data_IF_337625791996
#
_entry.id   IF_337625791996
#
_cell.length_a   1.000
_cell.length_b   1.000
_cell.length_c   1.000
_cell.angle_alpha   90.00
_cell.angle_beta   90.00
_cell.angle_gamma   90.00
#
_symmetry.space_group_name_H-M   'P 1'
#
loop_
_entity.id
_entity.type
_entity.pdbx_description
1 polymer ?
#
# COMPACT_ATOMS: atom_id res chain seq x y z
N UNK A 1 -18.78 -16.17 -27.33
CA UNK A 1 -17.56 -15.37 -26.21
C UNK A 1 -18.21 -14.31 -26.13
N UNK A 2 -18.29 -13.33 -25.18
CA UNK A 2 -18.65 -12.29 -25.09
C UNK A 2 -19.67 -11.85 -23.70
N UNK A 3 -20.00 -12.50 -23.12
CA UNK A 3 -20.79 -12.19 -21.77
C UNK A 3 -20.31 -11.97 -20.43
N UNK A 4 -18.77 -12.37 -20.19
CA UNK A 4 -18.02 -12.34 -19.15
C UNK A 4 -17.41 -10.73 -18.75
N UNK A 5 -16.72 -10.41 -19.64
CA UNK A 5 -16.07 -9.23 -19.93
C UNK A 5 -17.05 -7.94 -19.62
N UNK A 6 -18.31 -7.88 -20.11
CA UNK A 6 -18.85 -6.95 -19.37
C UNK A 6 -19.49 -6.63 -18.20
N UNK A 7 -19.75 -8.12 -17.32
CA UNK A 7 -19.72 -7.91 -15.50
C UNK A 7 -18.13 -7.98 -14.91
N UNK A 8 -17.24 -8.42 -15.80
CA UNK A 8 -16.39 -8.13 -14.60
C UNK A 8 -15.71 -6.66 -14.98
N UNK A 9 -15.91 -5.80 -15.83
CA UNK A 9 -15.93 -4.60 -16.11
C UNK A 9 -16.69 -3.80 -15.02
N UNK A 10 -17.91 -4.25 -15.03
CA UNK A 10 -19.03 -3.27 -13.92
C UNK A 10 -18.50 -3.59 -12.72
N UNK A 11 -17.53 -4.68 -12.03
CA UNK A 11 -17.55 -4.78 -10.72
C UNK A 11 -16.21 -4.25 -10.12
N UNK A 12 -15.31 -4.61 -11.02
CA UNK A 12 -14.11 -3.44 -11.21
C UNK A 12 -14.40 -2.02 -10.79
N UNK A 13 -15.08 -1.57 -11.99
CA UNK A 13 -15.38 -0.11 -11.29
C UNK A 13 -16.50 0.19 -10.92
N UNK A 14 -17.12 -0.94 -9.73
CA UNK A 14 -17.70 -0.83 -8.70
C UNK A 14 -17.34 -0.91 -7.45
N UNK A 15 -15.88 -1.75 -7.52
CA UNK A 15 -14.99 -1.89 -6.89
C UNK A 15 -13.97 -0.57 -6.44
N UNK A 16 -13.73 -0.18 -7.48
CA UNK A 16 -12.81 0.89 -7.71
C UNK A 16 -13.56 2.30 -7.19
N UNK A 17 -14.70 2.51 -7.76
CA UNK A 17 -15.71 3.77 -7.31
C UNK A 17 -15.86 3.68 -5.76
N UNK A 18 -15.99 2.47 -5.49
CA UNK A 18 -16.85 2.45 -4.00
C UNK A 18 -15.68 2.54 -3.03
N UNK A 19 -14.17 2.27 -3.42
CA UNK A 19 -13.19 2.41 -2.45
C UNK A 19 -11.75 3.42 -2.26
N UNK A 20 -11.99 4.15 -3.59
CA UNK A 20 -10.86 5.54 -3.75
C UNK A 20 -11.20 6.44 -2.03
N UNK A 21 -12.04 6.43 -1.47
CA UNK A 21 -12.35 6.57 0.14
C UNK A 21 -11.93 6.28 1.06
N UNK A 22 -11.42 5.56 0.89
CA UNK A 22 -10.50 4.67 1.73
C UNK A 22 -9.61 5.23 2.44
N UNK A 23 -9.64 6.59 3.34
CA UNK A 23 -7.96 6.73 3.66
C UNK A 23 -8.68 5.77 5.12
N UNK A 24 -7.43 5.11 5.81
CA UNK A 24 -6.73 4.35 6.92
C UNK A 24 -6.30 5.50 7.70
N UNK A 25 -7.48 6.31 8.57
CA UNK A 25 -6.99 7.06 9.51
C UNK A 25 -6.29 6.08 10.84
N UNK A 26 -5.59 6.33 11.07
CA UNK A 26 -4.89 5.62 12.12
C UNK A 26 -5.73 6.28 13.56
N UNK A 27 -5.80 5.35 14.14
CA UNK A 27 -7.23 5.80 15.59
C UNK A 27 -6.15 6.77 16.05
N UNK A 28 -6.06 7.73 16.33
CA UNK A 28 -5.77 8.63 17.81
C UNK A 28 -6.80 8.24 18.90
N UNK A 29 -6.43 7.66 19.80
CA UNK A 29 -7.12 7.19 20.81
C UNK A 29 -7.61 8.43 22.12
N UNK A 30 -7.02 9.77 21.76
CA UNK A 30 -7.44 10.80 22.63
C UNK A 30 -8.82 11.03 22.47
N UNK A 31 -9.83 10.38 23.46
CA UNK A 31 -11.29 10.94 23.47
C UNK A 31 -12.37 10.28 22.81
N UNK A 32 -12.65 8.77 22.32
CA UNK A 32 -13.41 8.60 21.44
C UNK A 32 -14.59 7.83 22.17
N UNK A 33 -16.21 8.04 22.16
CA UNK A 33 -17.54 7.23 22.27
C UNK A 33 -17.18 6.15 21.49
N UNK A 34 -18.22 4.52 22.42
CA UNK A 34 -18.11 3.23 21.48
C UNK A 34 -18.40 3.76 20.17
N UNK A 35 -19.22 4.74 19.76
CA UNK A 35 -20.01 4.97 18.80
C UNK A 35 -19.03 4.92 17.14
N UNK A 36 -17.73 5.96 17.82
CA UNK A 36 -16.45 6.33 16.90
C UNK A 36 -15.75 4.94 17.15
N UNK A 37 -15.17 4.40 17.89
CA UNK A 37 -14.91 3.29 17.69
C UNK A 37 -15.66 1.85 16.52
N UNK A 38 -16.39 1.71 16.91
CA UNK A 38 -17.74 0.67 15.80
C UNK A 38 -17.64 1.66 14.38
N UNK A 39 -18.02 2.75 13.82
CA UNK A 39 -17.48 3.12 12.52
C UNK A 39 -16.12 3.18 12.45
N UNK A 40 -14.96 3.24 13.32
CA UNK A 40 -13.71 2.93 12.65
C UNK A 40 -13.08 1.18 12.16
N UNK A 41 -13.83 0.26 12.72
CA UNK A 41 -14.05 -0.95 12.73
C UNK A 41 -14.72 -1.16 11.55
N UNK A 42 -16.04 -0.47 11.39
CA UNK A 42 -16.68 -1.08 9.52
C UNK A 42 -15.56 -0.15 8.63
N UNK A 43 -14.75 0.45 8.74
CA UNK A 43 -14.49 0.89 7.56
C UNK A 43 -12.77 0.43 7.42
N UNK A 44 -12.16 -0.16 8.46
CA UNK A 44 -10.89 -0.97 8.26
C UNK A 44 -11.24 -2.34 7.93
N UNK A 45 -12.82 -3.27 8.33
CA UNK A 45 -13.13 -3.94 7.90
C UNK A 45 -13.22 -4.26 6.75
N UNK A 46 -13.39 -3.16 6.04
CA UNK A 46 -13.91 -2.71 4.69
C UNK A 46 -12.37 -2.94 3.85
N UNK A 47 -11.26 -2.04 4.45
CA UNK A 47 -9.92 -2.06 4.04
C UNK A 47 -9.43 -3.37 3.97
N UNK A 48 -9.67 -4.44 4.62
CA UNK A 48 -9.45 -5.89 5.21
C UNK A 48 -10.24 -6.65 4.34
N UNK A 49 -10.97 -6.61 3.83
CA UNK A 49 -12.05 -7.15 2.83
C UNK A 49 -11.59 -6.80 1.39
N UNK A 50 -11.38 -5.50 1.46
CA UNK A 50 -10.91 -5.29 0.00
C UNK A 50 -9.65 -5.69 -0.25
N UNK A 51 -8.17 -5.73 0.73
CA UNK A 51 -7.10 -6.24 0.13
C UNK A 51 -7.58 -7.61 0.36
N UNK A 52 -7.86 -8.51 1.12
CA UNK A 52 -8.58 -9.82 1.14
C UNK A 52 -8.89 -10.47 -0.47
N UNK A 53 -9.58 -9.39 -0.83
CA UNK A 53 -10.22 -9.87 -2.20
C UNK A 53 -8.90 -9.87 -3.34
N UNK A 54 -8.49 -8.39 -3.39
CA UNK A 54 -6.93 -8.19 -4.29
C UNK A 54 -6.11 -9.37 -4.09
N UNK A 55 -6.24 -9.77 -2.68
CA UNK A 55 -4.90 -10.95 -2.84
C UNK A 55 -5.53 -12.30 -2.80
N UNK A 56 -6.64 -12.50 -2.87
CA UNK A 56 -6.89 -13.81 -3.47
C UNK A 56 -7.14 -14.31 -5.12
N UNK A 57 -7.56 -13.04 -5.38
CA UNK A 57 -7.19 -12.87 -7.03
C UNK A 57 -6.37 -13.87 -8.09
N UNK A 58 -6.41 -14.52 -9.48
CA UNK A 58 -5.15 -15.20 -9.96
C UNK A 58 -4.68 -13.42 -10.72
N UNK A 59 -3.33 -14.04 -10.50
CA UNK A 59 -1.79 -12.79 -11.03
C UNK A 59 -2.83 -12.35 -12.21
N UNK A 60 -3.44 -12.67 -13.55
CA UNK A 60 -4.26 -12.22 -14.32
C UNK A 60 -4.84 -11.21 -13.77
N UNK A 61 -5.89 -11.55 -13.04
CA UNK A 61 -7.00 -10.65 -12.48
C UNK A 61 -6.53 -9.41 -11.32
N UNK A 62 -5.71 -9.92 -10.74
CA UNK A 62 -5.03 -9.08 -10.25
C UNK A 62 -4.02 -7.93 -10.69
N UNK A 63 -3.39 -8.20 -12.12
CA UNK A 63 -2.50 -7.26 -12.85
C UNK A 63 -3.28 -6.41 -13.65
N UNK A 64 -4.55 -7.45 -14.39
CA UNK A 64 -5.40 -6.24 -14.78
C UNK A 64 -6.55 -5.25 -14.42
N UNK A 65 -6.54 -5.64 -12.92
CA UNK A 65 -7.46 -4.68 -12.15
C UNK A 65 -6.20 -3.41 -11.98
N UNK A 66 -4.96 -3.60 -11.45
CA UNK A 66 -4.12 -2.75 -11.02
C UNK A 66 -3.47 -2.01 -12.27
N UNK A 67 -3.56 -2.58 -13.28
CA UNK A 67 -3.38 -1.49 -14.85
C UNK A 67 -4.81 -0.98 -15.16
N UNK A 68 -5.75 -1.03 -14.86
CA UNK A 68 -7.16 -0.48 -15.25
C UNK A 68 -7.13 1.00 -14.07
N UNK A 69 -6.91 0.81 -12.87
CA UNK A 69 -7.37 0.97 -11.62
C UNK A 69 -7.23 2.59 -11.28
N UNK A 70 -6.53 3.44 -12.32
CA UNK A 70 -6.06 4.97 -12.44
C UNK A 70 -5.82 5.20 -10.98
N UNK A 71 -4.80 4.20 -10.46
CA UNK A 71 -3.94 4.75 -9.56
C UNK A 71 -4.35 4.85 -7.93
N UNK A 72 -5.82 4.35 -7.84
CA UNK A 72 -6.54 4.25 -6.85
C UNK A 72 -6.16 3.02 -5.80
N UNK A 73 -5.83 1.97 -6.28
CA UNK A 73 -4.40 0.88 -5.15
C UNK A 73 -3.45 1.09 -4.16
N UNK A 74 -2.81 1.95 -5.57
CA UNK A 74 -2.03 3.06 -5.12
C UNK A 74 -1.73 4.10 -4.07
N UNK A 75 -3.03 4.27 -4.36
CA UNK A 75 -3.30 5.86 -3.52
C UNK A 75 -3.47 5.02 -2.33
N UNK A 76 -4.77 4.07 -2.06
CA UNK A 76 -4.97 3.80 -0.85
C UNK A 76 -3.74 3.18 0.08
N UNK A 77 -2.71 2.37 -1.01
CA UNK A 77 -1.45 1.85 -0.02
C UNK A 77 -0.73 2.80 0.38
N UNK A 78 -0.56 3.85 -0.69
CA UNK A 78 0.38 5.37 0.17
C UNK A 78 -0.13 6.24 1.37
N UNK A 79 -1.65 6.10 1.02
CA UNK A 79 -2.44 6.69 2.45
C UNK A 79 -2.20 5.93 3.53
N UNK A 80 -1.99 5.26 3.52
CA UNK A 80 -1.51 4.06 4.69
C UNK A 80 -0.30 3.80 5.44
N UNK A 81 0.50 4.14 4.87
CA UNK A 81 1.98 4.15 4.46
C UNK A 81 1.94 5.62 5.28
N UNK A 82 1.97 6.64 4.24
CA UNK A 82 1.58 7.84 5.45
C UNK A 82 1.19 8.07 6.66
N UNK A 83 0.21 7.68 7.28
CA UNK A 83 -0.51 7.81 8.86
C UNK A 83 -0.04 6.54 8.92
N UNK A 84 0.68 5.37 9.14
CA UNK A 84 1.70 4.91 9.85
C UNK A 84 1.92 5.38 11.12
N UNK A 85 2.31 4.48 12.11
CA UNK A 85 2.98 4.76 13.03
C UNK A 85 4.27 4.82 12.69
N UNK A 86 5.72 5.02 13.25
CA UNK A 86 6.63 4.69 12.70
C UNK A 86 7.53 4.17 14.26
N UNK A 87 8.25 3.39 13.96
CA UNK A 87 9.72 2.87 15.12
C UNK A 87 10.42 4.01 15.91
N UNK A 88 10.56 4.90 14.79
CA UNK A 88 11.32 6.08 15.06
C UNK A 88 10.85 7.29 15.58
N UNK A 89 9.43 7.62 16.17
CA UNK A 89 8.45 8.45 16.30
C UNK A 89 9.00 8.85 18.09
N UNK A 90 9.15 9.81 18.41
CA UNK A 90 9.70 10.25 20.07
C UNK A 90 8.43 9.44 20.72
N UNK A 91 8.46 8.82 21.99
CA UNK A 91 8.21 8.53 22.84
C UNK A 91 5.94 9.15 23.19
N UNK A 92 6.28 10.72 23.03
CA UNK A 92 4.83 11.38 23.16
C UNK A 92 4.44 11.46 21.85
N UNK A 93 5.07 11.06 20.33
CA UNK A 93 4.29 10.92 19.26
C UNK A 93 4.00 9.41 18.86
N UNK A 94 4.23 8.76 19.63
CA UNK A 94 4.12 7.59 19.68
C UNK A 94 2.38 6.78 19.21
N UNK A 95 1.89 7.15 18.34
CA UNK A 95 0.22 6.71 17.70
C UNK A 95 0.88 5.37 18.12
N UNK A 96 0.49 4.64 19.30
CA UNK A 96 0.85 3.19 19.19
C UNK A 96 -0.04 2.32 18.20
N UNK A 97 0.88 1.38 17.70
CA UNK A 97 0.43 0.18 16.66
C UNK A 97 -0.96 -0.62 18.08
N UNK A 98 -0.86 -0.63 19.30
CA UNK A 98 -1.39 -1.38 20.07
C UNK A 98 -2.31 -0.28 20.81
N UNK A 99 -3.16 0.17 20.07
CA UNK A 99 -4.34 0.47 20.90
C UNK A 99 -4.35 -0.30 22.54
N UNK A 100 -5.06 0.16 23.11
CA UNK A 100 -5.83 -0.36 24.58
C UNK A 100 -6.81 -1.29 24.44
N UNK A 101 -7.51 -1.28 22.98
CA UNK A 101 -8.46 -1.77 23.09
C UNK A 101 -8.10 -2.61 22.33
N UNK A 102 -8.54 -3.84 23.01
CA UNK A 102 -7.71 -5.30 21.95
C UNK A 102 -8.10 -5.31 20.76
N UNK A 103 -9.73 -5.62 20.38
CA UNK A 103 -10.22 -5.54 19.29
C UNK A 103 -9.93 -4.46 18.29
N UNK A 104 -9.51 -2.97 18.55
CA UNK A 104 -8.92 -2.40 17.89
C UNK A 104 -7.68 -2.83 17.29
N UNK A 105 -6.84 -3.23 18.18
CA UNK A 105 -5.46 -3.55 17.74
C UNK A 105 -5.39 -5.09 16.77
N UNK A 106 -6.53 -6.00 16.75
CA UNK A 106 -6.96 -7.02 16.24
C UNK A 106 -7.05 -6.36 15.02
N UNK A 107 -7.70 -5.90 14.68
CA UNK A 107 -8.34 -4.97 13.44
C UNK A 107 -6.97 -4.06 12.52
N UNK A 108 -6.23 -3.19 13.52
CA UNK A 108 -4.51 -2.32 13.10
C UNK A 108 -3.84 -3.61 13.10
N UNK A 109 -3.75 -4.59 13.33
CA UNK A 109 -2.33 -5.29 13.10
C UNK A 109 -2.61 -6.30 11.40
N UNK A 110 -3.98 -6.50 11.57
CA UNK A 110 -4.39 -7.30 10.06
C UNK A 110 -4.17 -6.41 8.85
N UNK A 111 -4.75 -5.17 9.03
CA UNK A 111 -4.76 -4.42 7.85
C UNK A 111 -3.19 -4.58 7.96
N UNK A 112 -2.24 -4.16 8.81
CA UNK A 112 -1.28 -3.92 8.72
C UNK A 112 -0.35 -5.47 7.88
N UNK A 113 -0.94 -6.54 8.40
CA UNK A 113 -0.14 -7.42 7.43
C UNK A 113 -0.92 -7.67 5.65
N UNK A 114 -1.92 -7.25 5.76
CA UNK A 114 -2.48 -7.20 4.32
C UNK A 114 -1.85 -6.24 3.49
N UNK A 115 -1.31 -5.28 4.02
CA UNK A 115 -1.09 -4.15 3.20
C UNK A 115 0.54 -4.70 2.99
N UNK A 116 0.82 -5.52 4.24
CA UNK A 116 2.69 -5.75 3.91
C UNK A 116 2.22 -6.89 2.49
N UNK A 117 1.16 -7.73 2.56
CA UNK A 117 1.21 -8.85 1.45
C UNK A 117 1.04 -8.21 0.61
N UNK A 118 -0.38 -7.30 -0.09
CA UNK A 118 -0.21 -6.34 -1.08
C UNK A 118 1.10 -5.67 -1.66
N UNK A 119 1.96 -4.97 -0.76
CA UNK A 119 3.18 -4.28 -1.39
C UNK A 119 3.94 -5.76 -1.56
N UNK A 120 4.48 -6.62 -1.15
CA UNK A 120 5.03 -7.57 -1.40
C UNK A 120 4.28 -8.30 -3.05
N UNK A 121 3.16 -8.38 -3.62
CA UNK A 121 2.86 -8.96 -4.61
C UNK A 121 3.00 -7.76 -5.61
N UNK A 122 2.29 -6.44 -5.09
CA UNK A 122 2.83 -5.22 -6.13
C UNK A 122 3.94 -5.35 -6.60
N UNK A 123 5.32 -5.83 -5.73
CA UNK A 123 7.02 -5.60 -6.29
C UNK A 123 7.05 -6.96 -7.03
N UNK A 124 6.48 -7.47 -7.42
CA UNK A 124 6.59 -8.66 -7.99
C UNK A 124 6.51 -8.98 -9.67
N UNK A 125 7.41 -7.99 -10.17
CA UNK A 125 7.45 -7.85 -11.76
C UNK A 125 7.42 -9.16 -12.99
N UNK A 126 7.85 -10.24 -12.09
CA UNK A 126 7.89 -11.63 -12.68
C UNK A 126 6.16 -11.83 -13.11
N UNK A 127 5.59 -11.73 -11.63
CA UNK A 127 3.99 -11.84 -11.82
C UNK A 127 3.40 -10.80 -13.01
N UNK A 128 3.93 -9.61 -12.71
CA UNK A 128 3.24 -8.50 -13.82
C UNK A 128 3.35 -8.12 -15.13
N UNK A 129 5.10 -8.61 -15.88
CA UNK A 129 5.17 -8.81 -17.01
C UNK A 129 4.06 -9.41 -18.14
N UNK A 130 2.81 -10.65 -18.01
CA UNK A 130 2.58 -11.01 -18.92
C UNK A 130 1.24 -10.55 -19.17
N UNK A 131 0.67 -9.28 -17.83
CA UNK A 131 -0.17 -9.25 -18.19
C UNK A 131 -0.42 -7.30 -18.54
N UNK A 132 0.82 -6.85 -17.86
CA UNK A 132 1.14 -5.01 -18.41
C UNK A 132 1.52 -5.42 -20.13
N UNK A 133 0.93 -5.77 -21.14
CA UNK A 133 1.33 -5.76 -21.66
C UNK A 133 1.72 -5.23 -22.99
N UNK A 134 1.33 -4.02 -23.31
CA UNK A 134 1.63 -2.56 -23.80
C UNK A 134 2.11 -1.40 -22.86
N UNK A 135 3.22 -0.95 -23.41
CA UNK A 135 3.24 0.21 -22.87
C UNK A 135 4.55 0.03 -21.83
N UNK A 136 5.83 0.02 -22.40
CA UNK A 136 7.24 0.62 -21.51
C UNK A 136 7.24 -0.53 -20.18
N UNK A 137 8.46 -0.22 -19.66
CA UNK A 137 8.94 -1.26 -19.21
C UNK A 137 8.32 -1.31 -17.62
N UNK A 138 8.06 -2.50 -16.96
CA UNK A 138 8.03 -2.46 -15.81
C UNK A 138 8.04 -1.20 -14.57
N UNK A 139 9.37 -0.50 -14.54
CA UNK A 139 9.86 0.52 -14.20
C UNK A 139 9.06 1.58 -14.96
N UNK A 140 8.52 2.18 -15.92
CA UNK A 140 7.65 3.02 -16.18
C UNK A 140 6.12 3.22 -15.57
N UNK A 141 5.92 1.79 -15.77
CA UNK A 141 4.28 1.96 -15.34
C UNK A 141 4.28 2.08 -13.84
N UNK A 142 5.59 1.68 -12.58
CA UNK A 142 6.16 2.18 -11.40
C UNK A 142 5.95 3.60 -11.76
N UNK A 143 6.71 3.96 -12.44
CA UNK A 143 6.63 5.94 -12.40
C UNK A 143 5.83 6.61 -12.68
N UNK A 144 5.02 6.28 -13.71
CA UNK A 144 4.06 6.57 -14.03
C UNK A 144 2.66 6.91 -13.32
N UNK A 145 2.75 5.73 -12.36
CA UNK A 145 1.45 5.16 -11.60
C UNK A 145 2.02 6.04 -9.76
N UNK A 146 2.97 6.45 -9.83
CA UNK A 146 3.65 6.00 -8.36
C UNK A 146 3.39 4.87 -7.48
N UNK A 147 3.78 3.81 -8.09
CA UNK A 147 4.00 2.36 -7.52
C UNK A 147 5.28 2.90 -7.29
N UNK A 148 5.51 2.45 -5.89
CA UNK A 148 7.30 2.29 -5.10
C UNK A 148 8.07 3.52 -5.76
N UNK A 149 7.46 5.11 -5.81
CA UNK A 149 8.19 6.21 -5.37
C UNK A 149 9.17 6.03 -4.46
N UNK A 150 10.32 7.12 -4.57
CA UNK A 150 11.32 7.11 -3.86
C UNK A 150 10.47 6.98 -2.06
N UNK A 151 9.44 8.38 -1.76
CA UNK A 151 8.74 8.64 -0.53
C UNK A 151 7.94 6.89 -0.13
N UNK A 152 7.36 6.43 -1.10
CA UNK A 152 6.68 5.17 -0.53
C UNK A 152 7.82 3.64 0.20
N UNK A 153 8.93 3.89 -0.86
CA UNK A 153 9.98 3.18 -0.79
C UNK A 153 10.55 3.42 0.53
N UNK A 154 10.77 4.50 1.07
CA UNK A 154 10.99 4.96 2.65
C UNK A 154 10.20 4.47 3.84
N UNK A 155 8.87 5.32 3.52
CA UNK A 155 8.06 4.94 4.49
C UNK A 155 8.14 2.91 4.57
N UNK A 156 7.53 2.20 3.35
CA UNK A 156 8.06 0.81 3.69
C UNK A 156 9.45 0.43 4.61
N UNK A 157 10.41 1.01 4.12
CA UNK A 157 12.08 1.05 5.29
C UNK A 157 11.44 1.36 6.53
N UNK A 158 10.74 2.06 7.04
CA UNK A 158 10.78 2.86 8.41
C UNK A 158 9.26 2.18 8.91
N UNK A 159 8.54 1.44 8.19
CA UNK A 159 7.53 0.71 9.06
C UNK A 159 7.65 -1.03 8.81
N UNK A 160 8.47 -1.69 7.83
CA UNK A 160 7.93 -2.71 7.49
C UNK A 160 9.68 -3.43 8.58
N UNK A 161 10.42 -2.44 7.56
CA UNK A 161 12.02 -2.78 7.21
C UNK A 161 12.70 -3.71 8.92
N UNK A 162 12.15 -3.30 10.17
CA UNK A 162 12.21 -3.90 11.27
C UNK A 162 11.70 -5.21 11.42
N UNK A 163 10.64 -5.49 11.41
CA UNK A 163 10.17 -7.13 11.47
C UNK A 163 10.30 -7.63 9.87
N UNK A 164 10.06 -7.52 8.69
CA UNK A 164 10.43 -7.96 7.77
C UNK A 164 11.69 -7.60 6.69
N UNK A 165 13.01 -7.69 7.22
CA UNK A 165 14.01 -7.06 6.86
C UNK A 165 14.44 -7.94 5.20
N UNK A 166 14.36 -9.00 5.42
CA UNK A 166 14.46 -9.53 3.57
C UNK A 166 13.68 -9.40 2.99
N UNK A 167 12.42 -9.46 3.25
CA UNK A 167 11.50 -9.25 2.08
C UNK A 167 11.20 -7.46 1.76
N UNK A 168 11.86 -6.60 2.25
CA UNK A 168 11.77 -4.78 2.26
C UNK A 168 12.98 -5.15 1.53
N UNK A 169 13.99 -5.52 1.47
CA UNK A 169 15.20 -5.59 0.93
C UNK A 169 15.45 -6.31 -0.46
N UNK A 170 14.47 -6.94 -0.65
CA UNK A 170 13.95 -7.34 -1.76
C UNK A 170 13.28 -6.78 -2.64
N UNK A 171 11.83 -6.38 -1.90
CA UNK A 171 11.74 -4.88 -2.68
C UNK A 171 11.58 -3.82 -3.38
N UNK A 172 12.89 -3.30 -2.20
CA UNK A 172 13.23 -1.87 -2.81
C UNK A 172 14.72 -2.38 -3.78
N UNK A 173 15.25 -3.77 -3.59
CA UNK A 173 15.78 -4.08 -4.89
C UNK A 173 15.57 -4.44 -6.71
N UNK A 174 13.98 -4.73 -6.02
CA UNK A 174 13.50 -4.96 -7.17
C UNK A 174 12.95 -3.52 -8.12
N UNK A 175 12.55 -2.34 -6.85
CA UNK A 175 12.13 -1.48 -7.81
C UNK A 175 13.17 -0.27 -8.18
N UNK A 176 14.60 -0.26 -7.61
CA UNK A 176 15.35 0.20 -8.10
C UNK A 176 15.56 -0.25 -9.07
N UNK A 177 16.36 -1.44 -9.49
CA UNK A 177 16.25 -2.89 -10.63
C UNK A 177 15.26 -2.34 -11.75
N UNK A 178 13.74 -2.19 -11.17
CA UNK A 178 13.55 -1.59 -12.40
C UNK A 178 13.18 -0.03 -13.17
N UNK A 179 13.58 0.50 -11.92
CA UNK A 179 13.16 1.82 -12.13
C UNK A 179 14.81 2.35 -11.59
N UNK A 180 15.84 2.73 -13.04
CA UNK A 180 17.27 3.39 -12.42
C UNK A 180 17.45 4.54 -11.59
N UNK A 181 16.15 5.31 -12.12
CA UNK A 181 16.31 7.03 -12.34
C UNK A 181 15.77 7.16 -10.63
N UNK A 182 15.40 6.24 -9.78
CA UNK A 182 15.63 6.32 -8.64
C UNK A 182 16.34 6.47 -7.24
N UNK A 183 18.00 5.35 -8.51
CA UNK A 183 19.34 6.19 -7.73
C UNK A 183 19.71 7.93 -7.21
N UNK A 184 19.36 8.45 -8.55
CA UNK A 184 19.64 9.57 -9.02
C UNK A 184 18.69 10.64 -8.04
N UNK A 185 17.60 10.13 -7.56
CA UNK A 185 16.57 10.45 -6.89
C UNK A 185 17.02 10.58 -5.60
N UNK A 186 17.36 9.11 -4.93
CA UNK A 186 18.08 9.02 -4.05
C UNK A 186 19.22 9.79 -3.71
N UNK A 187 20.22 9.97 -4.49
CA UNK A 187 21.47 10.95 -4.38
C UNK A 187 21.13 12.32 -4.03
N UNK A 188 20.21 13.07 -4.34
CA UNK A 188 19.38 14.30 -4.52
C UNK A 188 18.88 14.42 -3.00
N UNK A 189 17.98 13.86 -2.62
CA UNK A 189 17.44 13.42 -1.22
C UNK A 189 18.95 13.56 -0.63
N UNK A 190 19.49 12.48 0.00
CA UNK A 190 20.86 12.70 0.73
C UNK A 190 21.22 13.85 0.57
N UNK A 191 21.66 14.33 -0.12
CA UNK A 191 22.46 15.65 -0.17
C UNK A 191 21.74 16.77 0.09
N UNK A 192 20.57 16.65 0.31
CA UNK A 192 19.24 17.54 0.68
C UNK A 192 19.08 17.81 2.48
N UNK A 193 19.34 16.25 2.41
CA UNK A 193 19.30 15.88 4.12
C UNK A 193 20.50 16.17 4.80
N UNK A 194 21.44 16.19 3.84
CA UNK A 194 23.11 16.76 5.11
C UNK A 194 23.31 18.22 4.59
N UNK A 195 21.99 18.97 4.04
CA UNK A 195 22.10 20.73 4.34
C UNK A 195 21.46 21.15 5.45
N UNK A 196 20.74 19.87 6.26
CA UNK A 196 19.57 20.08 7.06
C UNK A 196 20.06 19.51 8.32
N UNK A 197 20.65 18.48 8.30
CA UNK A 197 21.46 18.39 9.16
C UNK A 197 22.73 18.31 10.08
#
# INVERSE_FOLDING_TARGET
MGSNDVHDRINVESLLFHKAHLTPTYFVLDSVDDSSVVRWEENVGEMIDFCTDLLNRSSESFWKIVSIDDCSIVSFVNSYLVECPRYCQPESMRRTFFSAIERVSLLQNSLHEHIFRLLVRLSDSAEAQPYIAFESFFGDFMHSSGLFDLPMLLDICAIYGKDNPDSVVNMVNKAFSSEPRYTEDLETVLSLLARVC
#
